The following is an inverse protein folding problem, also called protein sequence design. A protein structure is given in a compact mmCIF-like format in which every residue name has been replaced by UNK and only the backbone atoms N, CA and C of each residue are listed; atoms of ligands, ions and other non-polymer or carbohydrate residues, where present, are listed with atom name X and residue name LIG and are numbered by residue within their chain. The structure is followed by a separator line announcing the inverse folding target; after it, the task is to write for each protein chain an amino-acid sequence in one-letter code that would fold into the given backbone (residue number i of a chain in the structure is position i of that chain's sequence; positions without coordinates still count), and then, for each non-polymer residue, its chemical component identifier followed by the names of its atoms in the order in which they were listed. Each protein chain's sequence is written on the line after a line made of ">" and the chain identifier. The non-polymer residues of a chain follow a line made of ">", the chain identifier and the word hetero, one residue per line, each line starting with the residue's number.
data_IF_183675487515
#
_entry.id   IF_183675487515
#
_cell.length_a   1.000
_cell.length_b   1.000
_cell.length_c   1.000
_cell.angle_alpha   90.00
_cell.angle_beta   90.00
_cell.angle_gamma   90.00
#
_symmetry.space_group_name_H-M   'P 1'
#
loop_
_entity.id
_entity.type
_entity.pdbx_description
1 polymer ?
#
# COMPACT_ATOMS: atom_id res chain seq x y z
N UNK A 1 11.81 -15.97 -5.36
CA UNK A 1 11.49 -15.59 -4.07
C UNK A 1 11.21 -14.10 -4.52
N UNK A 2 10.34 -13.68 -3.60
CA UNK A 2 9.68 -12.37 -4.04
C UNK A 2 10.68 -11.39 -3.22
N UNK A 3 11.01 -9.89 -3.92
CA UNK A 3 11.70 -8.85 -3.68
C UNK A 3 10.93 -8.33 -2.26
N UNK A 4 12.07 -7.80 -1.27
CA UNK A 4 11.63 -6.59 -0.22
C UNK A 4 12.18 -5.64 -0.40
N UNK A 5 11.47 -4.79 -0.21
CA UNK A 5 12.00 -3.24 -0.22
C UNK A 5 11.89 -2.86 1.42
N UNK A 6 13.28 -2.11 1.64
CA UNK A 6 13.02 -1.91 3.25
C UNK A 6 14.06 -0.51 3.01
N UNK A 7 13.99 0.69 3.98
CA UNK A 7 15.16 1.48 4.52
C UNK A 7 14.95 1.67 5.80
N UNK A 8 16.19 1.95 6.70
CA UNK A 8 16.12 2.17 8.07
C UNK A 8 15.20 3.74 7.94
N UNK A 9 15.50 4.63 7.03
CA UNK A 9 14.97 5.85 6.75
C UNK A 9 13.33 5.86 6.98
N UNK A 10 12.70 5.21 6.46
CA UNK A 10 11.35 5.00 7.10
C UNK A 10 10.79 5.55 8.33
N UNK A 11 9.87 7.01 8.44
CA UNK A 11 9.56 7.46 9.11
C UNK A 11 10.29 8.72 9.86
N UNK A 12 9.72 9.66 10.65
CA UNK A 12 10.23 10.27 11.19
C UNK A 12 9.55 10.96 11.98
N UNK A 13 10.47 11.86 13.26
CA UNK A 13 9.67 12.13 14.42
C UNK A 13 7.73 12.70 13.82
N UNK A 14 6.97 12.35 14.46
CA UNK A 14 5.93 12.77 14.05
C UNK A 14 5.35 13.57 15.29
N UNK A 15 5.89 13.71 16.61
CA UNK A 15 5.17 13.54 18.05
C UNK A 15 4.50 12.67 18.42
N UNK A 16 4.11 12.91 19.42
CA UNK A 16 2.61 11.73 19.84
C UNK A 16 1.44 11.89 19.15
N UNK A 17 1.46 10.78 18.22
CA UNK A 17 0.79 10.36 17.13
C UNK A 17 0.04 8.88 17.10
N UNK A 18 -0.97 8.90 16.85
CA UNK A 18 -1.51 7.03 16.51
C UNK A 18 -1.17 6.51 15.91
N UNK A 19 -0.46 6.61 14.15
CA UNK A 19 0.66 6.15 13.16
C UNK A 19 1.78 5.31 14.06
N UNK A 20 2.08 4.40 14.45
CA UNK A 20 3.02 3.64 14.91
C UNK A 20 4.11 3.46 13.69
N UNK A 21 4.66 4.33 13.50
CA UNK A 21 5.56 4.59 12.71
C UNK A 21 7.46 3.74 12.88
N UNK A 22 7.45 3.09 14.07
CA UNK A 22 8.25 2.08 14.31
C UNK A 22 7.87 1.13 13.71
N UNK A 23 6.49 0.63 13.43
CA UNK A 23 6.10 -0.77 12.95
C UNK A 23 6.85 -1.14 11.82
N UNK A 24 7.27 -0.35 11.19
CA UNK A 24 8.24 -0.63 9.40
C UNK A 24 9.77 -1.17 9.79
N UNK A 25 10.53 -0.97 10.99
CA UNK A 25 11.82 -1.73 11.64
C UNK A 25 10.97 -2.88 12.20
N UNK A 26 9.87 -3.03 13.23
CA UNK A 26 9.53 -3.94 13.96
C UNK A 26 9.16 -5.35 12.37
N UNK A 27 8.54 -5.25 11.15
CA UNK A 27 8.37 -5.67 10.60
C UNK A 27 9.85 -6.80 9.99
N UNK A 28 10.55 -5.01 9.56
CA UNK A 28 12.05 -5.93 9.34
C UNK A 28 12.63 -7.14 10.39
N UNK A 29 12.49 -6.48 11.64
CA UNK A 29 13.17 -7.24 13.00
C UNK A 29 12.47 -8.69 13.03
N UNK A 30 11.02 -8.97 12.33
CA UNK A 30 10.09 -9.96 12.53
C UNK A 30 10.42 -11.01 11.80
N UNK A 31 10.36 -10.32 10.22
CA UNK A 31 10.94 -11.05 9.36
C UNK A 31 12.51 -11.92 9.37
N UNK A 32 13.03 -11.13 9.97
CA UNK A 32 14.85 -11.68 10.51
C UNK A 32 14.49 -12.47 11.50
N UNK A 33 14.02 -12.24 12.79
CA UNK A 33 13.83 -13.54 13.88
C UNK A 33 12.64 -14.55 13.68
N UNK A 34 11.75 -14.53 11.91
CA UNK A 34 11.15 -15.75 11.43
C UNK A 34 12.09 -16.68 10.98
N UNK A 35 13.46 -16.53 10.81
CA UNK A 35 14.35 -17.20 9.59
C UNK A 35 14.33 -17.44 8.63
N UNK A 36 12.87 -16.97 7.87
CA UNK A 36 12.89 -17.25 6.45
C UNK A 36 13.56 -15.91 5.58
N UNK A 37 14.68 -14.73 6.18
CA UNK A 37 15.40 -14.05 5.26
C UNK A 37 16.32 -13.48 6.15
N UNK A 38 17.63 -13.56 5.29
CA UNK A 38 18.55 -12.70 5.81
C UNK A 38 18.88 -11.19 5.95
N UNK A 39 19.81 -10.39 6.40
CA UNK A 39 19.56 -9.11 6.15
C UNK A 39 19.88 -8.52 4.54
N UNK A 40 20.05 -9.42 3.80
CA UNK A 40 20.71 -8.90 2.61
C UNK A 40 19.75 -8.82 1.70
N UNK A 41 18.45 -9.67 2.23
CA UNK A 41 17.17 -9.67 1.64
C UNK A 41 16.41 -8.17 1.35
N UNK A 42 16.78 -7.41 2.09
CA UNK A 42 16.56 -5.77 2.13
C UNK A 42 17.21 -5.50 1.48
N UNK A 43 16.07 -4.92 0.16
CA UNK A 43 16.63 -3.64 -0.76
C UNK A 43 16.40 -2.66 -0.79
N UNK A 44 17.37 -1.74 -0.94
CA UNK A 44 17.19 -0.13 -0.20
C UNK A 44 16.35 0.22 -1.65
N UNK A 45 15.33 1.71 -1.52
CA UNK A 45 15.35 2.08 -2.67
C UNK A 45 15.86 2.49 -3.57
N UNK A 46 15.54 2.59 -4.71
CA UNK A 46 16.52 3.46 -6.20
C UNK A 46 15.77 5.19 -5.89
N UNK A 47 16.53 5.98 -6.40
CA UNK A 47 15.97 6.85 -6.63
C UNK A 47 15.60 7.11 -7.95
N UNK A 48 14.40 7.95 -8.07
CA UNK A 48 13.94 8.28 -9.32
C UNK A 48 13.46 9.59 -9.53
N UNK A 49 13.88 10.38 -8.69
CA UNK A 49 14.11 12.06 -8.86
C UNK A 49 12.37 12.31 -8.70
N UNK A 50 12.35 13.94 -8.15
CA UNK A 50 10.98 14.78 -7.75
C UNK A 50 10.11 14.49 -8.85
N UNK A 51 10.39 14.79 -10.21
CA UNK A 51 9.67 14.76 -11.58
C UNK A 51 8.65 13.41 -11.62
N UNK A 52 9.13 12.38 -11.33
CA UNK A 52 8.21 11.32 -11.12
C UNK A 52 6.81 11.90 -10.30
N UNK A 53 6.52 12.47 -9.50
CA UNK A 53 5.62 13.14 -8.81
C UNK A 53 4.88 13.45 -9.17
N UNK A 54 4.71 14.31 -10.33
CA UNK A 54 4.17 14.77 -11.52
C UNK A 54 3.03 13.64 -12.68
N UNK A 55 3.33 12.76 -12.63
CA UNK A 55 2.81 11.51 -12.73
C UNK A 55 1.21 11.89 -12.49
N UNK A 56 1.31 11.82 -11.25
CA UNK A 56 -0.04 11.65 -10.61
C UNK A 56 -0.51 12.94 -9.45
N UNK A 57 0.12 14.15 -9.30
CA UNK A 57 -0.05 15.23 -8.50
C UNK A 57 0.93 16.24 -9.09
N UNK A 58 -0.59 17.27 -9.31
CA UNK A 58 -0.56 18.20 -9.65
C UNK A 58 1.06 19.28 -9.70
N UNK A 59 1.24 20.30 -10.47
CA UNK A 59 2.37 21.04 -10.13
C UNK A 59 2.64 22.27 -9.22
N UNK A 60 1.67 22.51 -8.65
CA UNK A 60 1.12 23.46 -8.02
C UNK A 60 1.23 22.94 -6.49
N UNK A 61 0.88 21.87 -6.04
CA UNK A 61 0.96 21.20 -4.88
C UNK A 61 2.38 20.84 -4.53
N UNK A 62 2.65 20.20 -5.60
CA UNK A 62 4.16 20.03 -5.71
C UNK A 62 4.98 20.80 -5.23
N UNK A 63 4.99 21.85 -5.92
CA UNK A 63 5.87 23.38 -5.68
C UNK A 63 5.76 23.91 -4.03
N UNK A 64 4.25 23.95 -4.05
CA UNK A 64 4.12 24.16 -1.95
C UNK A 64 4.77 23.29 -1.16
N UNK A 65 4.72 21.77 -1.21
CA UNK A 65 5.16 20.49 -0.61
C UNK A 65 6.76 20.57 -0.46
N UNK A 66 7.24 20.75 -1.68
CA UNK A 66 8.65 20.30 -1.77
C UNK A 66 9.12 21.57 -1.07
N UNK A 67 9.19 22.81 -1.18
CA UNK A 67 8.90 24.08 -0.79
C UNK A 67 8.87 23.78 1.40
N UNK A 68 8.36 22.81 1.34
CA UNK A 68 7.33 23.05 2.81
C UNK A 68 6.80 24.23 2.83
N UNK A 69 5.91 24.90 2.10
CA UNK A 69 4.96 26.02 2.38
C UNK A 69 4.05 25.30 3.07
N UNK A 70 3.65 26.43 4.11
CA UNK A 70 2.24 25.92 4.79
C UNK A 70 0.94 26.72 4.36
N UNK A 71 0.37 25.45 3.40
CA UNK A 71 -0.53 26.22 2.29
C UNK A 71 -2.16 25.24 3.22
N UNK A 72 -3.04 25.75 2.69
CA UNK A 72 -4.52 24.77 2.84
C UNK A 72 -4.14 23.82 2.30
N UNK A 73 -3.39 23.43 1.24
CA UNK A 73 -3.38 21.77 0.39
C UNK A 73 -2.50 21.17 1.47
N UNK A 74 -1.33 21.22 1.52
CA UNK A 74 -0.27 20.51 2.52
C UNK A 74 -0.78 20.66 3.94
N UNK A 75 -1.41 21.46 4.44
CA UNK A 75 -2.38 21.35 5.85
C UNK A 75 -3.49 20.80 5.85
N UNK A 76 -3.90 19.77 4.84
CA UNK A 76 -5.06 18.84 5.01
C UNK A 76 -3.93 17.48 5.36
N UNK A 77 -2.89 17.53 5.63
CA UNK A 77 -2.31 16.12 6.69
C UNK A 77 -2.46 16.76 7.80
N UNK A 78 -2.74 15.73 8.80
CA UNK A 78 -2.65 15.44 10.05
C UNK A 78 -1.06 15.72 10.59
N UNK A 79 -0.52 14.89 9.82
CA UNK A 79 1.11 14.92 10.23
C UNK A 79 1.69 16.09 10.05
N UNK A 80 2.87 16.50 10.65
CA UNK A 80 3.76 17.67 10.68
C UNK A 80 4.38 17.98 9.09
N UNK A 81 4.28 19.16 9.03
CA UNK A 81 5.45 18.92 7.42
C UNK A 81 6.37 19.94 7.61
N UNK A 82 7.84 19.03 7.95
CA UNK A 82 9.51 19.05 8.29
C UNK A 82 10.15 18.52 6.75
N UNK A 83 11.23 18.91 6.57
CA UNK A 83 12.21 18.23 6.05
C UNK A 83 12.73 16.68 5.95
N UNK A 84 12.22 16.27 7.18
CA UNK A 84 12.14 14.71 7.57
C UNK A 84 10.97 13.85 7.19
N UNK A 85 10.22 14.82 7.37
CA UNK A 85 9.06 14.12 6.82
C UNK A 85 8.67 14.07 5.21
N UNK A 86 9.33 15.18 4.55
CA UNK A 86 9.16 15.12 3.34
C UNK A 86 10.22 13.71 3.08
N UNK A 87 11.37 13.75 2.91
CA UNK A 87 12.26 12.84 2.49
C UNK A 87 11.75 11.50 2.84
N UNK A 88 11.19 11.05 4.01
CA UNK A 88 10.39 9.70 4.24
C UNK A 88 9.27 9.47 3.29
N UNK A 89 8.48 10.46 2.67
CA UNK A 89 7.37 10.18 1.53
C UNK A 89 8.08 10.13 -0.10
N UNK A 90 9.48 10.88 0.43
CA UNK A 90 9.85 10.84 -0.77
C UNK A 90 10.49 9.36 -1.39
N UNK A 91 11.16 9.14 0.24
CA UNK A 91 11.56 7.49 0.01
C UNK A 91 11.14 6.27 0.24
N UNK A 92 9.34 6.36 -0.08
CA UNK A 92 8.41 5.47 -0.08
C UNK A 92 8.23 5.66 -1.35
N UNK A 93 7.43 6.64 -2.18
CA UNK A 93 7.50 6.66 -3.44
C UNK A 93 8.74 5.62 -3.93
N UNK A 94 10.18 6.35 -4.09
CA UNK A 94 11.04 5.62 -4.38
C UNK A 94 11.18 4.11 -4.07
N UNK A 95 10.79 3.81 -2.81
CA UNK A 95 10.48 2.06 -2.58
C UNK A 95 9.41 1.50 -3.48
N UNK A 96 8.23 2.14 -3.31
CA UNK A 96 7.57 1.52 -4.10
C UNK A 96 7.49 1.49 -5.77
N UNK A 97 8.83 2.52 -6.56
CA UNK A 97 8.26 1.92 -7.84
C UNK A 97 9.50 1.11 -7.92
N UNK A 98 10.65 1.32 -6.59
CA UNK A 98 11.75 -0.02 -6.81
C UNK A 98 10.92 -1.83 -6.51
N UNK A 99 10.00 -1.63 -5.70
CA UNK A 99 9.23 -2.69 -5.52
C UNK A 99 8.92 -3.53 -7.01
N UNK A 100 8.15 -2.36 -7.62
CA UNK A 100 7.57 -2.45 -8.38
C UNK A 100 8.88 -3.28 -9.69
N UNK A 101 9.45 -2.61 -9.98
CA UNK A 101 10.89 -2.97 -11.00
C UNK A 101 11.25 -4.29 -10.62
N UNK A 102 11.28 -4.77 -8.92
CA UNK A 102 12.06 -5.57 -8.78
C UNK A 102 10.60 -7.14 -9.53
N UNK A 103 9.53 -6.52 -8.79
CA UNK A 103 8.21 -7.94 -9.20
C UNK A 103 8.06 -8.08 -10.73
N UNK A 104 8.63 -7.57 -11.48
CA UNK A 104 8.61 -7.43 -12.68
C UNK A 104 9.34 -9.06 -13.35
N UNK A 105 10.87 -9.03 -12.69
CA UNK A 105 11.69 -10.12 -12.97
C UNK A 105 11.46 -11.02 -12.03
N UNK A 106 10.90 -11.26 -10.70
CA UNK A 106 10.58 -12.16 -9.75
C UNK A 106 8.82 -12.82 -9.49
N UNK A 107 8.01 -12.00 -10.15
CA UNK A 107 6.86 -12.05 -9.75
C UNK A 107 5.66 -11.60 -9.09
N UNK A 108 6.51 -11.09 -7.40
CA UNK A 108 6.20 -10.73 -6.15
C UNK A 108 7.04 -9.18 -5.90
N UNK A 109 6.88 -8.18 -5.14
CA UNK A 109 7.87 -7.64 -4.32
C UNK A 109 6.67 -7.13 -2.77
N UNK A 110 7.19 -6.84 -2.11
CA UNK A 110 6.36 -6.26 -0.90
C UNK A 110 7.80 -4.83 -0.72
N UNK A 111 6.98 -3.94 -0.40
CA UNK A 111 7.39 -2.65 0.26
C UNK A 111 7.31 -2.68 1.39
N UNK A 112 7.80 -2.31 2.50
CA UNK A 112 7.40 -2.41 3.94
C UNK A 112 7.02 -1.13 4.05
N UNK A 113 7.31 0.68 3.38
CA UNK A 113 6.92 1.95 4.05
C UNK A 113 6.18 2.96 2.87
N UNK A 114 5.48 2.01 2.01
CA UNK A 114 4.39 2.74 1.22
C UNK A 114 2.99 2.33 1.77
N UNK A 115 2.27 2.72 0.97
CA UNK A 115 0.74 2.72 0.79
C UNK A 115 0.08 3.88 0.86
N UNK A 116 0.13 4.97 0.64
CA UNK A 116 0.14 6.12 1.37
C UNK A 116 -1.27 6.32 0.19
N UNK A 117 -2.23 5.79 0.32
CA UNK A 117 -3.42 5.79 -0.79
C UNK A 117 -4.27 6.97 -0.41
N UNK A 118 -4.04 8.20 0.63
CA UNK A 118 -5.06 9.23 0.82
C UNK A 118 -4.69 10.44 -0.24
N UNK A 119 -3.34 10.51 -0.33
CA UNK A 119 -2.93 11.66 -0.71
C UNK A 119 -3.60 11.59 -2.63
N UNK A 120 -4.59 13.28 -2.85
CA UNK A 120 -4.84 13.45 -4.28
C UNK A 120 -4.09 14.23 -5.05
N UNK A 121 -4.25 14.37 -6.12
CA UNK A 121 -3.26 15.06 -7.14
C UNK A 121 -3.17 16.48 -6.36
N UNK A 122 -3.97 17.31 -5.69
CA UNK A 122 -4.34 18.55 -5.91
C UNK A 122 -3.49 18.87 -4.28
N UNK A 123 -3.30 17.87 -3.31
CA UNK A 123 -3.82 18.29 -1.79
C UNK A 123 -3.18 16.80 -0.86
N UNK A 124 -2.79 17.00 0.46
CA UNK A 124 -2.23 16.06 1.63
C UNK A 124 -3.61 15.66 2.25
N UNK A 125 -3.88 14.41 2.47
CA UNK A 125 -5.25 14.01 3.17
C UNK A 125 -4.47 13.05 4.09
N UNK A 126 -5.28 12.84 5.01
CA UNK A 126 -5.03 11.82 6.49
C UNK A 126 -3.75 12.04 6.74
N UNK A 127 -3.11 10.69 6.55
CA UNK A 127 -1.32 10.80 7.07
C UNK A 127 -0.38 10.67 5.68
N UNK A 128 -1.63 11.31 4.89
CA UNK A 128 -0.57 11.31 3.35
C UNK A 128 -0.02 12.37 2.77
N UNK A 129 1.19 12.87 2.13
CA UNK A 129 1.71 13.90 1.35
C UNK A 129 1.67 13.56 -0.18
N UNK A 130 2.15 12.16 -0.22
CA UNK A 130 2.24 11.67 -1.56
C UNK A 130 1.59 10.38 -1.93
N UNK A 131 1.19 9.86 -2.92
CA UNK A 131 0.86 8.57 -3.26
C UNK A 131 1.36 7.73 -4.07
N UNK A 132 2.48 7.16 -3.11
CA UNK A 132 3.26 6.25 -3.76
C UNK A 132 3.03 4.89 -4.50
N UNK A 133 1.90 4.38 -4.37
CA UNK A 133 0.88 3.57 -5.07
C UNK A 133 0.64 4.13 -6.42
N UNK A 134 0.12 5.24 -6.72
CA UNK A 134 -0.20 5.84 -7.68
C UNK A 134 0.71 6.63 -8.19
N UNK A 135 1.88 6.94 -7.65
CA UNK A 135 2.83 7.11 -8.43
C UNK A 135 3.83 5.76 -9.35
N UNK A 136 3.62 5.11 -8.57
CA UNK A 136 4.79 3.55 -8.92
C UNK A 136 3.45 3.20 -10.36
N UNK A 137 2.28 3.25 -9.94
CA UNK A 137 1.26 2.59 -11.45
C UNK A 137 1.40 3.22 -12.33
N UNK A 138 1.64 5.00 -12.44
CA UNK A 138 1.70 5.74 -13.40
C UNK A 138 3.30 5.99 -14.02
N UNK A 139 4.09 5.78 -13.31
CA UNK A 139 5.64 5.34 -13.56
C UNK A 139 5.30 4.19 -14.55
N UNK A 140 5.32 3.05 -14.15
CA UNK A 140 5.37 1.71 -14.28
C UNK A 140 4.37 1.82 -16.12
N UNK A 141 3.29 2.24 -16.17
CA UNK A 141 2.48 2.66 -17.36
C UNK A 141 3.67 3.92 -18.57
N UNK A 142 3.47 4.60 -17.95
CA UNK A 142 4.30 5.19 -18.91
C UNK A 142 6.20 5.27 -19.33
N UNK A 143 6.85 4.16 -18.26
CA UNK A 143 7.77 3.45 -18.87
C UNK A 143 7.84 2.10 -19.84
N UNK A 144 6.71 1.84 -19.99
CA UNK A 144 6.36 0.76 -21.10
C UNK A 144 6.30 -0.61 -20.09
N UNK A 145 6.28 -0.94 -18.43
CA UNK A 145 6.66 -2.26 -18.33
C UNK A 145 5.43 -2.66 -17.96
N UNK A 146 4.48 -2.47 -18.09
CA UNK A 146 3.39 -2.77 -17.94
C UNK A 146 2.22 -2.06 -18.66
N UNK A 147 0.85 -2.84 -18.89
CA UNK A 147 0.17 -1.91 -20.20
C UNK A 147 -1.44 -2.10 -19.12
N UNK A 148 -1.54 -2.52 -18.02
CA UNK A 148 -2.72 -2.43 -17.52
C UNK A 148 -2.49 -2.95 -15.85
N UNK A 149 -2.97 -1.85 -14.63
CA UNK A 149 -3.13 -2.13 -13.49
C UNK A 149 -4.19 -2.18 -13.11
N UNK A 150 -4.42 -3.31 -11.67
CA UNK A 150 -5.22 -3.02 -11.29
C UNK A 150 -4.45 -2.25 -9.71
N UNK A 151 -5.02 -1.81 -9.07
CA UNK A 151 -5.08 -1.27 -7.65
C UNK A 151 -6.23 -2.29 -6.52
N UNK A 152 -5.98 -2.88 -6.02
CA UNK A 152 -6.52 -3.57 -4.73
C UNK A 152 -6.14 -2.79 -3.73
N UNK A 153 -6.80 -2.06 -3.14
CA UNK A 153 -6.76 -1.56 -2.20
C UNK A 153 -7.88 -2.02 -0.66
N UNK A 154 -7.49 -3.04 0.50
CA UNK A 154 -8.36 -3.66 1.07
C UNK A 154 -7.59 -3.14 2.84
N UNK A 155 -7.00 -1.62 3.04
CA UNK A 155 -7.20 -0.51 4.04
C UNK A 155 -8.74 -0.24 4.48
N UNK A 156 -8.60 -0.45 5.54
CA UNK A 156 -10.43 0.24 5.85
C UNK A 156 -10.52 1.32 5.88
N UNK A 157 -10.22 2.21 5.34
CA UNK A 157 -10.66 3.71 4.57
C UNK A 157 -10.24 3.43 3.18
N UNK A 158 -11.44 4.39 2.81
CA UNK A 158 -11.18 4.30 0.91
C UNK A 158 -10.13 5.03 0.96
N UNK A 159 -9.61 4.42 -0.02
CA UNK A 159 -8.36 4.68 -1.09
C UNK A 159 -8.56 6.05 -1.91
N UNK A 160 -9.50 7.14 -1.26
CA UNK A 160 -9.81 7.76 -2.61
C UNK A 160 -8.99 8.80 -3.17
N UNK A 161 -7.51 9.00 -2.66
CA UNK A 161 -6.53 9.64 -3.54
C UNK A 161 -6.03 9.01 -4.61
N UNK A 162 -5.91 7.97 -4.76
CA UNK A 162 -5.73 7.00 -5.72
C UNK A 162 -7.19 6.74 -6.54
N UNK A 163 -7.94 6.62 -6.08
CA UNK A 163 -9.55 6.54 -6.70
C UNK A 163 -9.49 7.91 -7.92
N UNK A 164 -9.05 8.85 -6.99
CA UNK A 164 -9.57 10.59 -7.87
C UNK A 164 -8.24 10.33 -8.75
N UNK A 165 -7.02 9.79 -8.49
CA UNK A 165 -5.88 10.35 -9.48
C UNK A 165 -6.53 9.44 -10.78
N UNK A 166 -7.00 8.18 -10.73
CA UNK A 166 -7.31 7.53 -12.09
C UNK A 166 -8.80 7.38 -12.66
N UNK A 167 -9.18 8.65 -12.45
CA UNK A 167 -10.40 8.43 -12.97
C UNK A 167 -10.12 9.56 -14.38
N UNK A 168 -11.07 8.11 -14.87
CA UNK A 168 -10.75 8.58 -16.63
C UNK A 168 -9.33 7.86 -17.16
N UNK A 169 -8.41 7.13 -16.37
CA UNK A 169 -7.43 6.29 -16.77
C UNK A 169 -7.75 5.07 -17.01
N UNK A 170 -8.21 4.44 -18.13
CA UNK A 170 -8.88 3.11 -18.66
C UNK A 170 -7.73 1.88 -18.52
N UNK A 171 -6.44 2.38 -18.06
CA UNK A 171 -5.19 1.26 -18.36
C UNK A 171 -5.28 1.20 -16.52
N UNK A 172 -6.03 1.82 -15.23
CA UNK A 172 -5.77 1.54 -14.09
C UNK A 172 -7.46 1.45 -13.85
N UNK A 173 -7.08 0.14 -13.01
CA UNK A 173 -8.73 -0.42 -12.14
C UNK A 173 -8.49 -0.45 -10.92
N UNK A 174 -9.32 0.98 -10.42
CA UNK A 174 -9.41 0.76 -9.03
C UNK A 174 -10.17 -0.09 -8.27
N UNK A 175 -9.90 -0.80 -6.86
CA UNK A 175 -10.86 -1.50 -6.41
C UNK A 175 -10.53 -1.24 -4.88
N UNK A 176 -11.96 -0.64 -4.07
CA UNK A 176 -11.68 -0.31 -2.88
C UNK A 176 -12.33 -1.32 -1.91
N UNK A 177 -11.90 -1.91 -0.64
CA UNK A 177 -13.07 -2.35 0.22
C UNK A 177 -12.73 -1.95 1.38
N UNK A 178 -13.87 -0.92 2.24
CA UNK A 178 -13.42 -0.31 3.23
C UNK A 178 -14.80 -0.32 3.95
N UNK A 179 -14.71 0.21 5.08
CA UNK A 179 -15.84 0.48 6.21
C UNK A 179 -16.52 1.62 5.71
N UNK A 180 -17.69 1.24 5.22
CA UNK A 180 -18.92 2.80 4.50
C UNK A 180 -18.58 3.53 5.38
N UNK A 181 -19.01 3.78 6.77
CA UNK A 181 -19.13 4.80 7.64
C UNK A 181 -17.82 5.46 8.15
N UNK A 182 -16.58 4.52 8.02
CA UNK A 182 -15.56 5.21 8.56
C UNK A 182 -15.00 6.56 7.76
N UNK A 183 -13.67 7.03 7.39
CA UNK A 183 -13.34 7.81 6.94
C UNK A 183 -12.78 7.39 5.34
N UNK A 184 -13.08 8.54 4.53
CA UNK A 184 -13.33 9.80 4.37
C UNK A 184 -14.93 9.62 4.26
N UNK A 185 -15.94 11.23 4.55
CA UNK A 185 -16.70 11.14 4.33
C UNK A 185 -16.68 12.86 3.35
N UNK A 186 -17.76 12.19 2.63
CA UNK A 186 -17.97 11.61 1.66
C UNK A 186 -16.91 10.86 0.84
N UNK A 187 -17.49 9.54 0.45
CA UNK A 187 -16.64 8.57 -0.14
C UNK A 187 -16.42 9.07 -1.45
N UNK A 188 -14.93 8.74 -2.14
CA UNK A 188 -14.70 9.05 -3.95
C UNK A 188 -15.06 8.22 -4.49
N UNK A 189 -15.38 8.48 -5.71
CA UNK A 189 -15.62 7.11 -6.86
C UNK A 189 -14.54 6.97 -7.64
N UNK A 190 -14.31 5.57 -7.36
CA UNK A 190 -13.35 4.87 -8.18
C UNK A 190 -14.50 3.94 -9.01
N UNK A 191 -13.75 2.79 -9.33
CA UNK A 191 -14.38 2.08 -10.73
C UNK A 191 -14.69 0.91 -9.88
N UNK A 192 -14.94 0.53 -8.48
CA UNK A 192 -15.22 -0.41 -8.07
C UNK A 192 -14.89 -0.28 -6.79
N UNK A 193 -15.71 0.46 -5.71
CA UNK A 193 -16.38 0.62 -4.39
C UNK A 193 -17.03 -0.26 -3.61
N UNK A 194 -17.05 -0.93 -2.56
CA UNK A 194 -17.12 -2.12 -1.88
C UNK A 194 -17.21 -1.65 -0.19
N UNK A 195 -18.51 -0.91 -0.01
CA UNK A 195 -18.77 -0.17 1.27
C UNK A 195 -19.24 -1.47 2.38
N UNK A 196 -18.45 -1.83 3.51
CA UNK A 196 -18.48 -2.45 4.20
C UNK A 196 -19.13 -2.08 5.37
N UNK A 197 -20.20 -2.67 6.18
CA UNK A 197 -20.57 -2.58 7.54
C UNK A 197 -19.87 -2.73 8.75
N UNK A 198 -19.98 -1.88 9.61
CA UNK A 198 -19.04 -2.06 10.69
C UNK A 198 -19.56 -3.39 11.55
N UNK A 199 -18.41 -3.58 11.94
CA UNK A 199 -17.59 -4.75 12.93
C UNK A 199 -18.31 -6.41 11.93
N UNK A 200 -17.80 -6.02 10.75
CA UNK A 200 -17.63 -7.04 9.58
C UNK A 200 -16.92 -8.01 9.82
N UNK A 201 -16.65 -9.40 10.27
CA UNK A 201 -15.77 -10.13 10.40
C UNK A 201 -15.14 -11.16 9.04
N UNK A 202 -14.14 -12.03 9.55
CA UNK A 202 -13.97 -13.19 8.31
C UNK A 202 -14.34 -13.46 7.52
N UNK A 203 -15.34 -14.10 7.78
CA UNK A 203 -16.20 -15.15 6.48
C UNK A 203 -17.06 -14.08 5.72
N UNK A 204 -17.60 -13.16 5.91
CA UNK A 204 -18.45 -11.96 5.03
C UNK A 204 -17.65 -11.40 4.45
N UNK A 205 -16.23 -10.77 5.11
CA UNK A 205 -15.15 -10.17 4.48
C UNK A 205 -14.43 -10.63 3.42
N UNK A 206 -14.00 -11.98 3.59
CA UNK A 206 -13.30 -13.29 2.40
C UNK A 206 -14.42 -13.13 1.18
N UNK A 207 -15.61 -13.10 1.28
CA UNK A 207 -16.98 -13.54 0.39
C UNK A 207 -16.92 -12.14 -0.12
N UNK A 208 -17.06 -10.77 0.31
CA UNK A 208 -16.69 -10.09 -0.42
C UNK A 208 -15.89 -9.28 -1.29
N UNK A 209 -14.61 -10.02 -0.81
CA UNK A 209 -13.72 -10.07 -1.53
C UNK A 209 -13.31 -10.67 -2.69
N UNK A 210 -13.56 -12.13 -2.33
CA UNK A 210 -13.43 -12.69 -3.64
C UNK A 210 -14.43 -12.19 -4.31
N UNK A 211 -16.03 -11.68 -4.91
CA UNK A 211 -16.49 -11.24 -5.38
C UNK A 211 -15.59 -9.94 -6.16
N UNK A 212 -15.00 -9.16 -5.37
CA UNK A 212 -14.12 -7.92 -5.68
C UNK A 212 -12.67 -8.99 -6.61
N UNK A 213 -12.32 -9.43 -6.16
CA UNK A 213 -11.11 -10.09 -7.14
C UNK A 213 -11.77 -10.83 -8.03
N UNK A 214 -12.97 -11.05 -8.72
CA UNK A 214 -13.15 -11.46 -9.51
C UNK A 214 -13.16 -10.34 -11.03
N UNK A 215 -13.96 -9.34 -10.16
CA UNK A 215 -14.10 -7.93 -10.97
C UNK A 215 -12.83 -7.01 -10.97
N UNK A 216 -11.69 -7.45 -10.29
CA UNK A 216 -10.78 -6.29 -10.35
C UNK A 216 -9.42 -7.07 -11.07
N UNK A 217 -9.06 -8.46 -10.93
CA UNK A 217 -8.55 -8.92 -11.28
C UNK A 217 -8.90 -10.16 -12.34
N UNK A 218 -9.47 -10.77 -12.42
CA UNK A 218 -9.92 -11.95 -13.41
C UNK A 218 -10.71 -11.24 -14.41
N UNK A 219 -11.53 -10.40 -14.33
CA UNK A 219 -12.09 -9.80 -15.26
C UNK A 219 -10.86 -8.40 -15.98
N UNK A 220 -10.45 -8.06 -15.43
CA UNK A 220 -9.22 -6.98 -15.97
C UNK A 220 -8.44 -7.52 -16.86
N UNK A 221 -8.06 -8.84 -15.98
CA UNK A 221 -6.12 -9.43 -16.18
C UNK A 221 -5.40 -8.56 -16.34
N UNK A 222 -4.92 -7.64 -15.45
CA UNK A 222 -3.86 -6.73 -16.06
C UNK A 222 -2.90 -7.02 -15.40
N UNK A 223 -1.37 -6.67 -15.94
CA UNK A 223 -0.45 -7.43 -15.63
C UNK A 223 0.74 -6.88 -14.44
N UNK A 224 0.14 -6.10 -13.47
CA UNK A 224 0.56 -5.54 -12.52
C UNK A 224 -0.76 -5.24 -11.20
N UNK A 225 -0.69 -5.76 -10.27
CA UNK A 225 -1.47 -5.58 -9.21
C UNK A 225 -0.82 -4.89 -7.62
N UNK A 226 -1.08 -3.71 -7.99
CA UNK A 226 -0.30 -3.09 -6.55
C UNK A 226 -1.59 -3.20 -5.35
N UNK A 227 -1.16 -3.59 -4.57
CA UNK A 227 -1.98 -4.44 -2.99
C UNK A 227 -1.66 -3.53 -2.23
N UNK A 228 -2.62 -2.58 -1.48
CA UNK A 228 -2.64 -1.95 -0.88
C UNK A 228 -3.06 -2.93 0.70
N UNK A 229 -2.07 -3.41 1.57
CA UNK A 229 -2.35 -4.51 2.49
C UNK A 229 -2.60 -3.92 3.78
N UNK A 230 -3.00 -3.30 4.07
CA UNK A 230 -3.56 -1.85 5.23
C UNK A 230 -3.68 -3.08 6.54
N UNK A 231 -3.43 -3.27 7.99
CA UNK A 231 -3.43 -3.51 8.99
C UNK A 231 -4.61 -3.23 9.71
N UNK A 232 -5.45 -2.10 9.52
CA UNK A 232 -6.67 -1.39 10.43
C UNK A 232 -7.66 -1.90 10.08
N UNK A 233 -7.94 -2.96 9.31
CA UNK A 233 -9.39 -3.94 9.28
C UNK A 233 -9.15 -4.93 10.50
N UNK A 234 -8.26 -4.83 10.95
CA UNK A 234 -7.79 -5.80 12.67
C UNK A 234 -8.82 -4.81 13.60
N UNK A 235 -9.47 -6.22 14.09
CA UNK A 235 -10.55 -5.74 15.42
C UNK A 235 -9.92 -5.11 16.42
N UNK A 236 -8.64 -5.38 16.92
CA UNK A 236 -8.43 -4.52 17.60
C UNK A 236 -7.54 -3.19 17.30
N UNK A 237 -7.87 -2.34 16.40
CA UNK A 237 -7.14 -1.07 15.34
C UNK A 237 -8.03 -0.09 15.83
N UNK A 238 -7.14 0.93 16.20
CA UNK A 238 -8.07 2.47 17.18
C UNK A 238 -8.82 2.94 15.77
N UNK A 239 -8.39 3.02 14.52
CA UNK A 239 -8.81 4.19 13.36
C UNK A 239 -9.96 3.09 12.70
N UNK A 240 -9.95 1.92 12.90
CA UNK A 240 -10.80 0.60 11.87
C UNK A 240 -12.22 0.44 12.59
N UNK A 241 -12.48 -0.25 12.11
CA UNK A 241 -14.10 -0.44 12.65
C UNK A 241 -14.60 -1.47 12.29
N UNK A 242 -13.86 -2.57 11.53
CA UNK A 242 -14.01 -3.82 11.15
C UNK A 242 -13.73 -5.00 12.45
N UNK A 243 -13.43 -6.03 12.02
CA UNK A 243 -13.75 -7.29 13.17
C UNK A 243 -12.70 -8.42 12.93
N UNK A 244 -11.82 -7.80 11.84
CA UNK A 244 -10.97 -8.94 11.81
C UNK A 244 -9.86 -9.40 12.00
N UNK A 245 -9.77 -11.45 12.30
CA UNK A 245 -8.66 -11.60 12.80
C UNK A 245 -7.30 -11.67 12.34
N UNK A 246 -6.55 -12.07 12.89
CA UNK A 246 -4.79 -12.40 12.34
C UNK A 246 -5.42 -13.22 11.05
N UNK A 247 -6.43 -14.32 11.30
CA UNK A 247 -6.31 -15.24 10.41
C UNK A 247 -7.09 -15.17 9.15
N UNK A 248 -7.84 -13.92 9.57
CA UNK A 248 -8.76 -13.59 8.56
C UNK A 248 -7.75 -12.11 7.56
N UNK A 249 -7.05 -11.70 8.06
CA UNK A 249 -6.19 -11.04 7.00
C UNK A 249 -5.21 -11.48 6.66
N UNK A 250 -4.81 -12.55 7.24
CA UNK A 250 -3.93 -13.70 6.40
C UNK A 250 -4.46 -14.46 5.26
N UNK A 251 -5.56 -14.85 5.14
CA UNK A 251 -7.10 -15.41 4.30
C UNK A 251 -6.59 -14.29 3.09
N UNK A 252 -7.28 -13.46 3.30
CA UNK A 252 -7.39 -12.29 2.80
C UNK A 252 -5.74 -11.83 2.18
N UNK A 253 -4.95 -11.55 2.34
CA UNK A 253 -3.63 -11.71 2.16
C UNK A 253 -3.72 -12.69 0.48
N UNK A 254 -3.35 -13.77 0.84
CA UNK A 254 -3.24 -15.27 0.30
C UNK A 254 -4.09 -15.03 -1.00
N UNK A 255 -5.52 -14.64 -0.86
CA UNK A 255 -6.58 -14.67 -1.82
C UNK A 255 -6.04 -13.73 -2.87
N UNK A 256 -5.27 -12.28 -2.33
CA UNK A 256 -4.94 -11.32 -3.48
C UNK A 256 -3.69 -12.21 -4.48
N UNK A 257 -2.70 -12.62 -3.78
CA UNK A 257 -1.31 -13.23 -4.10
C UNK A 257 -1.85 -14.04 -5.61
N UNK A 258 -2.78 -15.19 -4.68
CA UNK A 258 -3.18 -16.68 -5.56
C UNK A 258 -4.02 -15.90 -6.86
N UNK A 259 -4.73 -14.38 -6.86
CA UNK A 259 -5.60 -14.63 -7.69
C UNK A 259 -4.82 -13.50 -8.74
N UNK A 260 -3.79 -12.79 -8.45
CA UNK A 260 -2.60 -11.86 -9.07
C UNK A 260 -1.76 -13.23 -9.71
N UNK A 261 -1.45 -14.32 -9.52
CA UNK A 261 -0.15 -15.37 -9.87
C UNK A 261 -0.97 -16.58 -11.27
N UNK A 262 -2.46 -16.45 -10.39
CA UNK A 262 -3.14 -17.25 -11.29
C UNK A 262 -3.34 -16.74 -12.50
N UNK A 263 -3.77 -15.40 -12.72
CA UNK A 263 -3.59 -14.38 -14.26
C UNK A 263 -2.49 -13.96 -15.06
N UNK A 264 -1.43 -14.56 -14.17
CA UNK A 264 -0.37 -14.31 -14.47
C UNK A 264 0.31 -12.47 -14.25
N UNK A 265 0.08 -11.90 -13.44
CA UNK A 265 -0.11 -10.80 -13.24
C UNK A 265 1.22 -10.31 -11.90
N UNK A 266 2.23 -9.85 -12.18
CA UNK A 266 2.91 -9.42 -11.28
C UNK A 266 2.24 -8.65 -10.39
N UNK A 267 2.69 -9.00 -8.82
CA UNK A 267 1.98 -8.14 -7.35
C UNK A 267 3.00 -7.53 -6.88
N UNK A 268 2.60 -6.01 -6.26
CA UNK A 268 3.41 -5.31 -5.32
C UNK A 268 2.56 -5.24 -4.22
N UNK A 269 3.37 -5.43 -2.87
CA UNK A 269 2.51 -5.19 -1.93
C UNK A 269 2.85 -3.83 -0.89
N UNK A 270 1.77 -3.32 -0.30
CA UNK A 270 2.46 -2.51 0.66
C UNK A 270 1.82 -2.43 1.97
N UNK A 271 2.41 -2.00 2.64
CA UNK A 271 1.98 -1.89 4.27
C UNK A 271 0.84 -0.75 4.40
N UNK A 272 0.52 0.37 4.06
CA UNK A 272 -0.69 1.04 4.58
C UNK A 272 -0.70 1.57 5.76
N UNK A 273 -1.76 2.19 6.32
CA UNK A 273 -2.37 1.80 7.45
C UNK A 273 -2.45 0.39 8.40
N UNK A 274 -2.86 0.86 9.63
CA UNK A 274 -2.43 0.17 10.99
C UNK A 274 -2.15 0.49 12.17
N UNK A 275 -2.81 0.78 13.09
CA UNK A 275 -3.08 1.37 14.55
C UNK A 275 -3.63 0.38 15.51
N UNK A 276 -2.90 -0.81 15.72
CA UNK A 276 -3.68 -1.51 16.79
C UNK A 276 -3.41 -0.97 17.72
N UNK A 277 -3.99 -1.33 18.92
CA UNK A 277 -3.50 -0.43 20.43
C UNK A 277 -2.17 -1.21 20.39
N UNK A 278 -1.48 -2.08 20.26
CA UNK A 278 -0.20 -2.48 20.51
C UNK A 278 0.03 -2.34 18.92
N UNK A 279 1.51 -2.08 18.52
CA UNK A 279 2.33 -1.82 17.63
C UNK A 279 2.96 -2.79 17.18
N UNK A 280 2.94 -4.18 18.36
CA UNK A 280 3.24 -5.24 17.68
C UNK A 280 2.43 -6.06 16.61
N UNK A 281 0.86 -5.92 16.62
CA UNK A 281 0.35 -6.38 16.48
C UNK A 281 0.13 -6.07 15.11
N UNK A 282 0.02 -4.65 14.59
CA UNK A 282 0.34 -4.09 13.23
C UNK A 282 1.29 -4.70 12.56
N UNK A 283 2.67 -4.94 13.43
CA UNK A 283 4.12 -5.09 12.99
C UNK A 283 3.71 -6.61 12.27
N UNK A 284 2.87 -7.58 13.48
CA UNK A 284 2.62 -8.72 12.80
C UNK A 284 1.87 -9.00 11.91
N UNK A 285 0.62 -8.24 11.83
CA UNK A 285 0.04 -8.20 10.77
C UNK A 285 0.81 -8.44 9.28
N UNK A 286 1.77 -7.39 8.79
CA UNK A 286 2.10 -6.77 7.85
C UNK A 286 3.36 -8.07 7.91
N UNK A 287 4.14 -8.67 8.78
CA UNK A 287 4.86 -9.84 9.07
C UNK A 287 3.67 -11.12 8.02
N UNK A 288 2.93 -11.46 8.65
CA UNK A 288 2.29 -12.35 8.21
C UNK A 288 1.99 -12.18 6.67
N UNK A 289 1.41 -10.61 6.05
CA UNK A 289 1.47 -10.60 4.59
C UNK A 289 2.25 -11.04 3.80
N UNK A 290 3.52 -10.85 4.43
CA UNK A 290 5.00 -11.10 4.04
C UNK A 290 5.15 -12.52 3.37
N UNK A 291 5.16 -13.09 4.94
CA UNK A 291 4.82 -14.29 5.09
C UNK A 291 4.03 -15.43 4.00
N UNK A 292 2.61 -15.16 4.05
CA UNK A 292 1.36 -15.34 3.29
C UNK A 292 2.00 -15.62 1.16
N UNK A 293 3.29 -13.75 0.94
CA UNK A 293 3.43 -13.65 -0.20
C UNK A 293 4.57 -15.08 -0.41
N UNK A 294 5.57 -15.28 0.62
CA UNK A 294 6.32 -16.58 0.05
C UNK A 294 5.67 -17.92 -0.41
N UNK A 295 4.59 -17.95 0.68
CA UNK A 295 3.93 -19.36 0.54
C UNK A 295 3.51 -19.39 -1.35
N UNK A 296 2.75 -18.29 -1.70
CA UNK A 296 2.96 -18.54 -2.93
C UNK A 296 3.56 -18.52 -4.04
N UNK A 297 5.04 -17.41 -3.65
CA UNK A 297 6.45 -17.86 -4.58
C UNK A 297 7.31 -18.09 -3.77
N UNK A 298 7.80 -19.66 -3.51
CA UNK A 298 8.34 -20.07 -2.76
C UNK A 298 9.91 -19.76 -3.49
N UNK A 299 10.75 -20.14 -1.92
CA UNK A 299 11.93 -20.36 -3.07
C UNK A 299 12.55 -21.29 -3.73
N UNK A 300 12.51 -21.39 -5.00
CA UNK A 300 13.39 -22.82 -5.65
C UNK A 300 14.82 -23.34 -4.61
N UNK A 301 14.67 -24.10 -4.15
CA UNK A 301 15.44 -25.18 -3.40
C UNK A 301 16.62 -25.71 -4.57
N UNK A 302 17.59 -24.55 -5.25
CA UNK A 302 18.25 -24.91 -5.71
C UNK A 302 19.08 -23.40 -6.92
N UNK A 303 19.71 -22.99 -5.98
CA UNK A 303 21.21 -22.29 -6.39
C UNK A 303 22.07 -21.95 -4.90
N UNK A 304 22.48 -23.23 -4.48
CA UNK A 304 23.79 -22.66 -3.88
C UNK A 304 24.94 -22.16 -4.05
#
# INVERSE_FOLDING_TARGET
>A
MPALVYSPSYGADIGAHVFPVQKYGMVRDQLLASGSFEPEAFLLPRSYGTEVLQLVHRKDYLDDLLNLRQTQETMRSELPLDQPILNWFLTAVDGTITATAEALGCGAAFHIGGGFHHAYPGHAEGFCYLNDVGVASAFALKAGWVEKVSVVDLDVHQGNGTARMFQGEDRVFTFSMHQQNNYPMPKEKGDLDVGLRDRMGDEEYLQQLDEGLAKSIYDQKPNLVQYVAGADPYHADQLGGLSLSFDGLRARDRMVYEAAKQVGAVVVATTAGGYAVRAEDTAKIHTNAVLEMLEVWPQEDGLK
#
